data_IF_765960866087
#
_entry.id   IF_765960866087
#
_cell.length_a   1.000
_cell.length_b   1.000
_cell.length_c   1.000
_cell.angle_alpha   90.00
_cell.angle_beta   90.00
_cell.angle_gamma   90.00
#
_symmetry.space_group_name_H-M   'P 1'
#
loop_
_entity.id
_entity.type
_entity.pdbx_description
1 polymer ?
#
# COMPACT_ATOMS: atom_id res chain seq x y z
N UNK A 1 -38.91 9.27 -19.46
CA UNK A 1 -37.63 9.48 -19.50
C UNK A 1 -36.73 8.35 -18.30
N UNK A 2 -36.26 7.51 -17.53
CA UNK A 2 -35.93 7.15 -16.31
C UNK A 2 -34.23 7.51 -16.07
N UNK A 3 -33.88 8.52 -15.78
CA UNK A 3 -32.15 8.64 -14.90
C UNK A 3 -31.72 7.40 -14.95
N UNK A 4 -30.99 7.10 -15.42
CA UNK A 4 -29.88 5.48 -14.85
C UNK A 4 -29.63 6.20 -14.07
N UNK A 5 -29.89 5.73 -12.53
CA UNK A 5 -28.83 6.09 -11.18
C UNK A 5 -27.74 5.03 -11.92
N UNK A 6 -26.39 4.93 -12.19
CA UNK A 6 -25.30 4.74 -12.32
C UNK A 6 -24.97 4.06 -11.03
N UNK A 7 -25.00 3.40 -9.95
CA UNK A 7 -24.74 2.95 -9.19
C UNK A 7 -23.99 1.75 -9.17
N UNK A 8 -22.51 2.56 -9.29
CA UNK A 8 -21.16 1.73 -8.58
C UNK A 8 -21.58 0.60 -8.81
N UNK A 9 -21.71 -0.47 -9.45
CA UNK A 9 -21.10 -1.77 -9.33
C UNK A 9 -19.54 -2.11 -9.31
N UNK A 10 -19.69 -2.21 -8.29
CA UNK A 10 -17.62 -2.21 -8.01
C UNK A 10 -18.02 -3.91 -7.80
N UNK A 11 -17.05 -4.95 -8.91
CA UNK A 11 -17.03 -5.89 -8.80
C UNK A 11 -16.50 -6.79 -7.67
N UNK A 12 -16.60 -7.86 -7.15
CA UNK A 12 -16.39 -9.03 -5.63
C UNK A 12 -14.85 -8.74 -5.68
N UNK A 13 -14.26 -8.52 -5.05
CA UNK A 13 -12.81 -8.49 -4.83
C UNK A 13 -12.49 -10.35 -5.17
N UNK A 14 -13.27 -11.42 -5.23
CA UNK A 14 -12.68 -12.55 -5.46
C UNK A 14 -12.71 -12.30 -7.21
N UNK A 15 -13.97 -11.84 -7.74
CA UNK A 15 -14.30 -11.62 -9.25
C UNK A 15 -12.79 -10.72 -9.54
N UNK A 16 -12.19 -9.72 -8.62
CA UNK A 16 -11.01 -8.98 -9.44
C UNK A 16 -10.03 -9.84 -9.43
N UNK A 17 -10.12 -10.57 -8.45
CA UNK A 17 -8.88 -11.43 -8.42
C UNK A 17 -8.34 -12.18 -9.86
N UNK A 18 -9.23 -12.28 -10.40
CA UNK A 18 -9.61 -13.42 -11.60
C UNK A 18 -8.61 -12.83 -12.91
N UNK A 19 -9.02 -11.21 -13.00
CA UNK A 19 -8.05 -10.15 -13.65
C UNK A 19 -6.81 -9.46 -13.23
N UNK A 20 -7.10 -8.89 -11.73
CA UNK A 20 -5.73 -8.64 -11.75
C UNK A 20 -4.97 -9.13 -10.66
N UNK A 21 -3.53 -9.63 -11.05
CA UNK A 21 -2.54 -10.63 -10.31
C UNK A 21 -2.98 -9.91 -8.77
N UNK A 22 -2.64 -10.65 -7.60
CA UNK A 22 -2.77 -10.16 -6.17
C UNK A 22 -1.43 -9.49 -5.74
N UNK A 23 -0.25 -8.80 -6.32
CA UNK A 23 0.28 -8.07 -6.49
C UNK A 23 -0.32 -6.55 -6.58
N UNK A 24 -0.64 -6.58 -7.88
CA UNK A 24 -1.66 -5.09 -7.97
C UNK A 24 -2.50 -4.55 -7.31
N UNK A 25 -3.58 -5.70 -6.74
CA UNK A 25 -4.58 -5.58 -5.71
C UNK A 25 -4.46 -4.82 -4.71
N UNK A 26 -2.80 -5.83 -4.41
CA UNK A 26 -2.42 -5.53 -2.65
C UNK A 26 -1.46 -3.80 -3.10
N UNK A 27 -0.93 -3.57 -3.71
CA UNK A 27 -0.65 -2.21 -4.27
C UNK A 27 -1.94 -0.92 -4.31
N UNK A 28 -2.81 -1.48 -5.25
CA UNK A 28 -3.74 -0.44 -5.05
C UNK A 28 -4.55 -0.57 -3.52
N UNK A 29 -4.29 -1.40 -3.02
CA UNK A 29 -5.24 -1.06 -1.44
C UNK A 29 -4.09 -0.50 -0.63
N UNK A 30 -2.81 -0.42 -0.52
CA UNK A 30 -1.71 0.42 -0.05
C UNK A 30 -1.70 1.60 -0.24
N UNK A 31 -2.21 2.22 -1.49
CA UNK A 31 -2.26 3.39 -2.32
C UNK A 31 -3.42 4.14 -1.43
N UNK A 32 -4.74 3.31 -1.55
CA UNK A 32 -5.84 3.82 -0.97
C UNK A 32 -5.67 4.39 0.33
N UNK A 33 -5.17 3.35 1.15
CA UNK A 33 -4.78 3.83 2.33
C UNK A 33 -3.99 5.34 2.63
N UNK A 34 -3.12 5.37 1.84
CA UNK A 34 -2.50 6.99 1.59
C UNK A 34 -3.61 7.66 1.39
N UNK A 35 -4.57 7.67 -0.07
CA UNK A 35 -5.05 8.31 -0.57
C UNK A 35 -6.16 8.74 0.86
N UNK A 36 -6.66 8.25 1.64
CA UNK A 36 -7.60 8.11 2.52
C UNK A 36 -7.01 8.85 4.05
N UNK A 37 -6.00 9.04 3.59
CA UNK A 37 -4.70 9.16 4.95
C UNK A 37 -5.25 8.71 6.34
N UNK A 38 -5.31 7.32 6.00
CA UNK A 38 -5.05 6.08 7.48
C UNK A 38 -3.89 6.21 8.14
N UNK A 39 -3.66 6.98 8.52
CA UNK A 39 -2.38 6.93 9.22
C UNK A 39 -2.08 6.04 10.55
N UNK A 40 -3.17 5.93 10.99
CA UNK A 40 -2.77 4.32 11.64
C UNK A 40 -2.92 3.03 10.72
N UNK A 41 -2.38 3.13 10.02
CA UNK A 41 -2.32 1.74 8.84
C UNK A 41 -0.93 2.05 8.39
N UNK A 42 0.00 2.89 8.74
CA UNK A 42 0.97 3.33 7.74
C UNK A 42 2.27 2.45 8.08
N UNK A 43 2.00 2.40 8.97
CA UNK A 43 3.10 0.63 9.91
C UNK A 43 3.21 -0.48 8.27
N UNK A 44 1.72 -0.71 8.76
CA UNK A 44 1.90 -2.04 7.23
C UNK A 44 3.09 -1.18 5.79
N UNK A 45 2.48 0.01 5.74
CA UNK A 45 3.25 0.32 4.41
C UNK A 45 4.65 0.72 4.75
N UNK A 46 5.09 0.70 5.59
CA UNK A 46 6.64 1.03 6.18
C UNK A 46 7.62 -0.52 5.86
N UNK A 47 6.18 -1.26 6.69
CA UNK A 47 6.77 -2.95 6.44
C UNK A 47 6.80 -3.37 5.14
N UNK A 48 5.72 -3.28 4.61
CA UNK A 48 6.01 -3.50 3.11
C UNK A 48 7.07 -2.89 2.49
N UNK A 49 7.40 -1.41 2.61
CA UNK A 49 8.35 -0.93 1.37
C UNK A 49 10.05 -1.49 1.94
N UNK A 50 9.76 -1.87 3.54
CA UNK A 50 10.70 -2.67 3.96
C UNK A 50 11.76 -3.46 3.53
N UNK A 51 10.38 -4.91 3.31
CA UNK A 51 10.59 -5.72 2.86
C UNK A 51 10.80 -6.41 1.17
N UNK A 52 10.04 -5.28 0.26
CA UNK A 52 10.52 -5.25 -1.00
C UNK A 52 11.86 -4.76 -1.28
N UNK A 53 12.01 -3.56 -0.28
CA UNK A 53 13.48 -2.82 -0.48
C UNK A 53 14.80 -3.84 -0.24
N UNK A 54 14.72 -4.27 0.40
CA UNK A 54 15.03 -5.80 0.80
C UNK A 54 15.42 -6.75 0.05
N UNK A 55 14.27 -7.37 -0.49
CA UNK A 55 13.91 -8.21 -1.56
C UNK A 55 14.94 -7.96 -3.04
N UNK A 56 14.45 -6.55 -3.33
CA UNK A 56 15.08 -6.22 -4.47
C UNK A 56 15.33 -4.65 -4.38
N UNK A 57 16.32 -4.30 -4.33
CA UNK A 57 17.66 -3.12 -3.58
C UNK A 57 17.45 -2.28 -4.90
N UNK A 58 17.54 -3.15 -5.93
CA UNK A 58 17.69 -1.89 -7.64
C UNK A 58 16.32 -1.27 -7.46
N UNK A 59 14.75 -1.54 -6.74
CA UNK A 59 14.14 -1.26 -7.61
C UNK A 59 13.42 0.19 -6.89
N UNK A 60 13.96 0.75 -5.76
CA UNK A 60 13.79 1.97 -5.31
C UNK A 60 15.65 2.81 -4.98
N UNK A 61 15.57 3.82 -5.00
CA UNK A 61 17.56 4.16 -4.10
C UNK A 61 17.08 3.91 -3.04
N UNK A 62 18.02 3.63 -1.97
CA UNK A 62 18.15 3.32 -0.74
C UNK A 62 17.83 4.92 -0.19
N UNK A 63 18.49 5.82 -0.33
CA UNK A 63 17.76 7.50 0.23
C UNK A 63 16.35 6.97 0.34
N UNK A 64 15.33 7.67 -0.88
CA UNK A 64 14.20 7.37 -1.25
C UNK A 64 13.49 6.62 -0.27
N UNK A 65 14.22 5.24 -0.16
CA UNK A 65 13.41 3.92 0.54
C UNK A 65 13.39 4.23 2.12
N UNK A 66 14.83 4.59 2.38
CA UNK A 66 14.76 5.22 4.05
C UNK A 66 13.76 6.46 4.42
N UNK A 67 13.57 7.33 3.26
CA UNK A 67 12.82 8.69 3.54
C UNK A 67 11.63 8.12 3.88
N UNK A 68 11.17 7.35 3.09
CA UNK A 68 9.79 6.78 2.55
C UNK A 68 9.13 6.14 3.99
N UNK A 69 10.34 5.58 4.33
CA UNK A 69 9.57 4.04 5.80
C UNK A 69 9.97 5.16 6.72
N UNK A 70 10.97 5.73 7.54
CA UNK A 70 10.96 6.88 8.13
C UNK A 70 9.95 8.04 7.80
N UNK A 71 9.41 8.32 6.96
CA UNK A 71 8.40 9.48 6.70
C UNK A 71 6.73 8.43 7.02
N UNK A 72 6.50 7.54 7.29
CA UNK A 72 5.63 6.91 7.07
C UNK A 72 5.32 6.12 8.87
N UNK A 73 6.18 6.05 9.36
CA UNK A 73 6.38 5.89 10.67
C UNK A 73 6.40 6.75 11.95
N UNK A 74 7.19 7.81 11.11
CA UNK A 74 7.08 9.46 11.71
C UNK A 74 5.66 10.12 12.20
N UNK A 75 5.05 9.80 11.19
CA UNK A 75 3.39 10.45 10.98
C UNK A 75 2.75 9.47 11.76
N UNK A 76 2.80 7.97 11.84
CA UNK A 76 2.14 6.95 12.71
C UNK A 76 2.20 7.16 13.66
N UNK A 77 3.62 7.62 14.25
CA UNK A 77 4.16 7.92 15.78
C UNK A 77 3.51 9.39 16.12
N UNK A 78 3.81 10.41 15.39
CA UNK A 78 3.28 11.27 15.61
C UNK A 78 1.95 11.88 15.93
N UNK A 79 1.02 11.01 15.39
CA UNK A 79 -0.53 10.91 15.03
C UNK A 79 -0.99 9.88 16.34
N UNK A 80 -0.23 9.05 16.51
CA UNK A 80 -0.17 8.21 18.34
C UNK A 80 -0.35 9.20 19.04
N UNK A 81 0.96 9.85 18.83
CA UNK A 81 1.18 10.76 20.67
C UNK A 81 0.31 11.92 20.69
N UNK A 82 -0.74 12.22 19.71
CA UNK A 82 -1.42 13.24 20.25
C UNK A 82 -2.71 12.28 20.86
N UNK A 83 -2.44 11.24 20.51
CA UNK A 83 -3.95 10.51 21.08
C UNK A 83 -3.71 9.79 22.27
N UNK A 84 -2.35 9.10 22.50
CA UNK A 84 -1.96 8.27 23.90
C UNK A 84 -0.54 8.36 23.68
N UNK A 85 0.30 9.01 24.60
CA UNK A 85 1.64 8.96 24.85
C UNK A 85 2.18 6.97 25.03
N UNK A 86 1.41 6.32 25.91
CA UNK A 86 1.81 5.20 26.31
C UNK A 86 1.75 4.06 24.81
N UNK A 87 1.24 4.74 23.70
CA UNK A 87 1.80 4.08 22.35
C UNK A 87 2.67 3.95 22.11
N UNK A 88 3.29 5.40 21.83
CA UNK A 88 4.37 5.90 20.96
C UNK A 88 5.67 4.93 21.38
N UNK A 89 5.80 4.45 22.79
CA UNK A 89 7.01 4.00 22.83
C UNK A 89 7.38 2.55 21.85
N UNK A 90 6.49 1.83 21.66
CA UNK A 90 6.31 0.97 20.69
C UNK A 90 7.40 0.87 19.15
N UNK A 91 6.96 2.22 18.87
CA UNK A 91 7.47 3.04 17.87
C UNK A 91 8.20 3.56 17.25
N UNK A 92 9.08 4.50 18.54
CA UNK A 92 10.14 4.97 18.79
C UNK A 92 11.44 3.33 18.76
N UNK A 93 11.48 2.50 19.52
CA UNK A 93 12.31 1.30 18.87
C UNK A 93 11.96 0.48 17.39
N UNK A 94 10.56 0.74 16.43
CA UNK A 94 11.16 0.09 15.36
C UNK A 94 11.73 1.46 14.26
N UNK A 95 11.62 2.77 15.24
CA UNK A 95 12.45 4.02 14.10
C UNK A 95 14.09 3.62 14.40
N UNK A 96 14.38 3.03 15.42
CA UNK A 96 15.47 2.75 15.94
C UNK A 96 15.95 1.36 15.23
N UNK A 97 15.58 0.72 14.40
CA UNK A 97 15.56 -0.44 13.28
C UNK A 97 17.03 -0.53 12.83
N UNK A 98 17.63 -2.02 12.80
CA UNK A 98 19.29 -1.40 11.57
C UNK A 98 18.78 -1.08 10.34
N UNK A 99 16.84 -1.17 9.71
CA UNK A 99 16.85 -0.71 8.72
C UNK A 99 17.37 0.71 8.10
N UNK A 100 17.04 2.10 9.22
CA UNK A 100 16.24 3.07 9.13
C UNK A 100 18.34 3.63 9.53
N UNK A 101 18.93 3.02 10.58
CA UNK A 101 20.04 3.25 10.81
C UNK A 101 20.18 4.62 11.48
N UNK A 102 21.23 5.21 11.43
CA UNK A 102 21.51 6.72 11.99
C UNK A 102 20.56 7.76 11.69
N UNK A 103 20.13 7.69 10.25
CA UNK A 103 18.97 8.58 10.17
C UNK A 103 17.49 8.69 10.77
N UNK A 104 17.30 7.53 11.66
CA UNK A 104 16.23 7.68 12.39
C UNK A 104 16.66 8.56 13.84
N UNK A 105 18.08 8.58 14.36
CA UNK A 105 18.29 9.00 15.35
C UNK A 105 17.48 10.21 15.80
N UNK A 106 17.40 11.42 14.78
CA UNK A 106 16.79 12.59 15.31
C UNK A 106 15.39 12.42 15.78
N UNK A 107 14.87 11.69 15.18
CA UNK A 107 13.40 11.40 15.27
C UNK A 107 13.02 10.87 16.94
N UNK A 108 13.85 9.83 16.99
CA UNK A 108 13.70 9.38 18.42
C UNK A 108 14.03 10.45 19.53
N UNK A 109 15.30 11.25 19.09
CA UNK A 109 15.41 11.94 20.10
C UNK A 109 14.57 12.54 20.31
N UNK A 110 13.85 13.53 19.38
CA UNK A 110 12.40 14.25 19.34
C UNK A 110 11.55 13.71 20.15
N UNK A 111 11.32 12.40 19.64
CA UNK A 111 10.14 11.97 20.22
C UNK A 111 10.17 11.30 21.95
N UNK A 112 11.05 10.95 22.55
CA UNK A 112 12.05 10.84 24.07
C UNK A 112 11.75 12.15 24.64
N UNK A 113 12.20 13.33 23.92
CA UNK A 113 11.87 14.42 24.22
C UNK A 113 10.80 15.20 24.71
N UNK A 114 9.44 14.56 23.67
CA UNK A 114 8.43 15.15 23.79
C UNK A 114 8.01 14.08 24.72
N UNK A 115 8.18 12.88 24.96
CA UNK A 115 7.94 11.99 26.53
C UNK A 115 8.09 12.54 27.45
N UNK A 116 9.15 13.80 27.94
CA UNK A 116 9.82 13.74 28.73
C UNK A 116 9.36 15.20 29.56
N UNK A 117 9.42 16.20 28.09
CA UNK A 117 8.76 16.96 28.44
C UNK A 117 7.71 17.92 27.99
N UNK A 118 6.90 18.06 29.06
CA UNK A 118 5.46 18.38 28.92
C UNK A 118 5.55 19.48 28.04
N UNK A 119 6.08 20.34 28.50
CA UNK A 119 6.04 22.04 27.93
C UNK A 119 6.42 21.70 26.53
N UNK A 120 7.73 21.77 25.93
CA UNK A 120 8.19 21.19 24.90
C UNK A 120 7.15 20.42 23.95
N UNK A 121 6.68 19.78 24.55
CA UNK A 121 5.08 18.32 23.81
C UNK A 121 4.04 19.40 23.26
N UNK A 122 3.40 20.10 24.32
CA UNK A 122 2.60 20.93 23.73
C UNK A 122 3.23 22.20 23.33
N UNK A 123 4.00 22.49 23.26
CA UNK A 123 4.24 23.52 22.26
C UNK A 123 4.79 22.78 20.51
N UNK A 124 5.50 21.64 20.19
CA UNK A 124 5.34 20.86 19.21
C UNK A 124 4.30 20.79 18.81
N UNK A 125 3.32 20.24 19.54
CA UNK A 125 1.90 19.76 18.71
C UNK A 125 0.97 21.58 18.38
N UNK A 126 1.32 22.41 18.83
CA UNK A 126 0.45 23.58 18.96
C UNK A 126 1.21 24.28 17.47
N UNK A 127 2.42 24.29 17.31
CA UNK A 127 3.21 25.37 16.82
C UNK A 127 4.32 24.77 15.56
N UNK A 128 4.79 23.31 16.04
CA UNK A 128 5.76 22.88 14.90
C UNK A 128 4.86 21.88 13.98
N UNK A 129 4.28 20.31 14.80
CA UNK A 129 3.83 19.56 14.08
C UNK A 129 3.00 20.07 12.73
N UNK A 130 2.03 20.99 12.99
CA UNK A 130 1.15 21.18 12.20
C UNK A 130 2.13 22.24 10.80
N UNK A 131 3.31 22.35 10.74
CA UNK A 131 3.93 22.86 9.88
C UNK A 131 5.16 21.04 9.37
N UNK A 132 5.75 21.23 10.22
CA UNK A 132 6.72 19.84 9.92
C UNK A 132 6.15 18.45 9.53
N UNK A 133 4.61 18.49 9.71
CA UNK A 133 3.98 17.19 9.70
C UNK A 133 2.59 17.37 9.02
N UNK A 134 2.36 18.75 8.46
CA UNK A 134 1.64 19.26 7.58
C UNK A 134 1.48 18.47 5.98
N UNK A 135 0.62 19.35 5.07
CA UNK A 135 0.21 18.82 4.19
C UNK A 135 1.22 18.64 3.37
N UNK A 136 2.71 19.30 2.87
CA UNK A 136 3.74 19.19 2.37
C UNK A 136 4.49 18.08 2.87
N UNK A 137 4.43 17.70 3.97
CA UNK A 137 4.69 16.65 4.09
C UNK A 137 3.89 14.95 3.60
N UNK A 138 2.73 15.22 3.87
CA UNK A 138 1.69 14.42 3.60
C UNK A 138 1.51 13.97 1.99
N UNK A 139 1.98 15.13 1.62
CA UNK A 139 2.39 14.90 0.17
C UNK A 139 3.73 14.79 -0.42
N UNK A 140 4.75 14.85 0.27
CA UNK A 140 6.03 14.16 -0.18
C UNK A 140 5.65 12.58 0.12
N UNK A 141 5.50 12.12 1.53
CA UNK A 141 5.56 10.97 1.21
C UNK A 141 4.59 9.90 0.58
N UNK A 142 3.17 10.53 0.24
CA UNK A 142 2.31 9.92 -1.28
C UNK A 142 3.37 10.02 -2.44
N UNK A 143 3.70 10.59 -2.65
CA UNK A 143 4.57 11.21 -3.85
C UNK A 143 5.51 10.26 -3.78
N UNK A 144 6.48 9.94 -2.83
CA UNK A 144 7.42 8.83 -2.76
C UNK A 144 6.77 7.10 -2.78
N UNK A 145 5.70 6.79 -2.35
CA UNK A 145 4.65 6.02 -2.12
C UNK A 145 4.17 5.71 -3.64
N UNK A 146 4.04 7.07 -4.06
CA UNK A 146 2.97 6.71 -5.33
C UNK A 146 4.12 6.05 -6.48
N UNK A 147 5.72 6.70 -6.52
CA UNK A 147 6.79 6.22 -6.92
C UNK A 147 6.91 4.58 -6.47
N UNK A 148 7.39 4.46 -5.87
CA UNK A 148 7.48 3.43 -4.85
C UNK A 148 6.55 1.92 -5.35
N UNK A 149 5.40 2.18 -5.68
CA UNK A 149 4.53 1.48 -6.26
C UNK A 149 4.67 0.86 -8.04
N UNK A 150 4.86 2.50 -8.26
CA UNK A 150 4.49 2.21 -10.00
C UNK A 150 5.95 1.68 -10.29
N UNK A 151 7.02 1.59 -9.86
CA UNK A 151 8.19 1.06 -9.84
C UNK A 151 8.01 -0.53 -9.65
N UNK A 152 7.39 -0.68 -8.66
CA UNK A 152 7.51 -2.39 -8.22
C UNK A 152 6.53 -2.56 -9.61
N UNK A 153 5.45 -2.18 -9.69
CA UNK A 153 4.33 -2.38 -10.81
C UNK A 153 5.14 -2.69 -12.68
N UNK A 154 6.55 -2.05 -12.28
CA UNK A 154 7.06 -2.32 -13.86
C UNK A 154 7.90 -3.15 -13.68
N UNK A 155 8.78 -3.46 -12.61
CA UNK A 155 9.70 -4.54 -12.28
C UNK A 155 9.03 -6.03 -12.36
N UNK A 156 7.50 -5.58 -12.12
CA UNK A 156 6.96 -7.28 -12.26
C UNK A 156 5.69 -7.10 -13.24
N UNK A 157 5.96 -7.27 -14.53
CA UNK A 157 5.16 -7.12 -15.20
C UNK A 157 4.03 -8.48 -15.18
N UNK A 158 2.80 -8.25 -15.88
CA UNK A 158 1.97 -9.34 -15.66
C UNK A 158 2.80 -10.42 -16.53
N UNK A 159 2.89 -11.81 -16.64
CA UNK A 159 3.22 -12.88 -17.75
C UNK A 159 2.17 -12.42 -18.20
N UNK A 160 2.53 -13.55 -19.49
CA UNK A 160 1.13 -13.76 -21.00
C UNK A 160 1.52 -14.98 -20.48
N UNK A 161 0.53 -15.79 -21.17
CA UNK A 161 -0.17 -16.93 -21.30
C UNK A 161 1.16 -18.08 -21.83
N UNK A 162 1.93 -17.49 -22.19
CA UNK A 162 2.89 -18.83 -23.14
C UNK A 162 3.85 -18.71 -21.69
N UNK A 163 4.25 -17.52 -21.18
CA UNK A 163 5.08 -17.43 -19.99
C UNK A 163 4.79 -18.05 -18.91
N UNK A 164 3.59 -18.20 -18.93
CA UNK A 164 2.51 -18.87 -17.27
C UNK A 164 2.86 -20.29 -17.63
N UNK A 165 2.53 -20.67 -18.90
CA UNK A 165 2.92 -22.26 -19.17
C UNK A 165 4.00 -22.44 -18.55
N UNK A 166 5.29 -22.20 -19.22
CA UNK A 166 6.19 -22.07 -18.71
C UNK A 166 6.73 -22.50 -17.36
N UNK A 167 6.11 -21.05 -16.69
CA UNK A 167 6.52 -20.42 -15.22
C UNK A 167 5.61 -21.98 -14.36
N UNK A 168 4.30 -22.55 -14.83
CA UNK A 168 3.27 -23.50 -14.20
C UNK A 168 4.22 -25.25 -14.02
N UNK A 169 5.14 -25.45 -15.03
CA UNK A 169 5.91 -26.84 -15.04
C UNK A 169 4.72 -27.80 -15.81
N UNK A 170 5.18 -29.04 -14.52
CA UNK A 170 4.25 -29.74 -15.10
C UNK A 170 3.22 -30.36 -13.61
N UNK A 171 3.22 -29.37 -13.12
CA UNK A 171 2.02 -29.29 -11.67
C UNK A 171 0.79 -29.89 -11.78
N UNK A 172 0.46 -31.03 -11.09
CA UNK A 172 -0.93 -31.52 -11.33
C UNK A 172 -1.93 -30.88 -10.02
N UNK A 173 -1.41 -29.63 -9.11
CA UNK A 173 -2.25 -29.46 -8.03
C UNK A 173 -2.82 -27.86 -8.70
N UNK A 174 -2.77 -27.39 -9.82
CA UNK A 174 -3.48 -26.06 -10.40
C UNK A 174 -4.77 -26.84 -11.08
N UNK A 175 -4.85 -27.87 -11.69
CA UNK A 175 -5.68 -28.54 -12.30
C UNK A 175 -7.10 -28.32 -11.24
N UNK A 176 -6.97 -29.04 -10.17
CA UNK A 176 -8.16 -29.22 -9.16
C UNK A 176 -8.52 -27.77 -8.43
N UNK A 177 -7.60 -26.37 -8.32
CA UNK A 177 -8.00 -25.01 -8.44
C UNK A 177 -9.23 -24.72 -9.54
N UNK A 178 -8.16 -25.51 -10.76
CA UNK A 178 -9.41 -24.78 -11.93
C UNK A 178 -10.60 -25.32 -11.91
N UNK A 179 -10.14 -27.12 -11.12
CA UNK A 179 -11.63 -27.50 -11.15
C UNK A 179 -12.64 -27.15 -10.70
N UNK A 180 -12.19 -26.65 -9.35
CA UNK A 180 -12.74 -26.48 -8.44
C UNK A 180 -13.65 -24.49 -8.67
N UNK A 181 -12.42 -23.96 -9.26
CA UNK A 181 -13.63 -22.42 -9.97
C UNK A 181 -14.11 -22.58 -10.83
N UNK A 182 -13.98 -23.67 -11.70
CA UNK A 182 -14.92 -24.11 -13.13
C UNK A 182 -16.15 -24.69 -12.33
N UNK A 183 -16.29 -25.49 -10.97
CA UNK A 183 -17.38 -25.83 -10.42
C UNK A 183 -18.29 -24.84 -9.67
N UNK A 184 -17.93 -23.40 -9.62
CA UNK A 184 -18.35 -22.18 -8.92
C UNK A 184 -18.02 -21.30 -9.37
N UNK A 185 -18.53 -21.31 -10.85
CA UNK A 185 -17.92 -19.88 -11.81
C UNK A 185 -18.89 -19.08 -11.23
N UNK A 186 -19.02 -18.92 -10.38
CA UNK A 186 -20.06 -17.08 -9.86
C UNK A 186 -19.28 -15.77 -9.93
N UNK A 187 -17.54 -16.19 -9.41
CA UNK A 187 -16.64 -15.12 -9.83
C UNK A 187 -16.09 -14.54 -11.36
N UNK A 188 -16.17 -15.82 -11.99
CA UNK A 188 -15.95 -15.52 -13.26
C UNK A 188 -17.09 -15.27 -14.38
N UNK A 189 -18.35 -15.69 -14.17
CA UNK A 189 -19.19 -14.96 -14.43
C UNK A 189 -19.67 -13.58 -13.98
N UNK A 190 -19.40 -13.13 -12.78
CA UNK A 190 -19.60 -11.96 -12.33
C UNK A 190 -18.71 -10.80 -13.26
N UNK A 191 -17.32 -11.46 -12.89
CA UNK A 191 -16.39 -10.41 -14.06
C UNK A 191 -17.12 -10.34 -15.68
N UNK A 192 -17.41 -11.99 -16.42
CA UNK A 192 -17.87 -11.81 -17.75
C UNK A 192 -19.14 -10.53 -17.67
N UNK A 193 -19.72 -10.77 -16.95
CA UNK A 193 -21.15 -9.88 -17.08
C UNK A 193 -20.92 -8.32 -16.84
N UNK A 194 -20.08 -8.36 -15.95
CA UNK A 194 -19.53 -7.16 -15.69
C UNK A 194 -18.63 -6.53 -16.95
N UNK A 195 -17.60 -7.11 -17.75
CA UNK A 195 -17.02 -6.32 -19.11
C UNK A 195 -17.79 -6.61 -20.26
N UNK A 196 -18.83 -6.97 -20.03
CA UNK A 196 -19.91 -7.52 -21.24
C UNK A 196 -21.22 -6.02 -21.06
N UNK A 197 -21.06 -5.65 -19.74
CA UNK A 197 -22.17 -4.28 -19.56
C UNK A 197 -21.05 -3.16 -19.68
N UNK A 198 -19.85 -3.20 -19.48
CA UNK A 198 -19.09 -2.11 -19.94
C UNK A 198 -18.78 -1.91 -21.49
N UNK A 199 -19.09 -3.14 -22.85
CA UNK A 199 -19.28 -3.08 -24.01
C UNK A 199 -18.09 -3.78 -24.27
N UNK A 200 -17.10 -4.12 -23.39
CA UNK A 200 -15.57 -4.75 -23.63
C UNK A 200 -15.56 -5.83 -24.47
N UNK A 201 -16.60 -6.69 -24.38
CA UNK A 201 -16.74 -7.93 -24.81
C UNK A 201 -17.78 -8.04 -26.22
N UNK A 202 -18.46 -6.89 -26.87
CA UNK A 202 -18.84 -6.71 -28.00
C UNK A 202 -17.99 -6.77 -29.48
N UNK A 203 -18.16 -7.74 -30.03
CA UNK A 203 -17.49 -8.06 -31.22
C UNK A 203 -17.66 -6.96 -32.23
N UNK A 204 -16.08 -6.33 -32.05
CA UNK A 204 -16.28 -5.18 -33.17
C UNK A 204 -16.23 -5.86 -34.39
N UNK A 205 -17.65 -4.80 -34.91
CA UNK A 205 -18.87 -5.41 -35.96
C UNK A 205 -18.28 -6.34 -37.07
N UNK A 206 -18.83 -7.41 -37.48
CA UNK A 206 -18.81 -7.99 -38.41
C UNK A 206 -20.19 -7.79 -39.14
#
# INVERSE_FOLDING_TARGET
DSVRHVSDQSLPLSSLRLLVPPLRLMSALLWRVMQQRNVMQYGILADFVSLVSEAVPELFSHTHGVELILGLRAKECMEKCTCNLRSVCHLVMQVDSAEVGEAGLPFVELVQTLIKNTDERDHFFQHIFPVEFGPDYDSAIQTLMWDFLSRLGHFLPVPDLLQTVDWLGSESSVLKDCEESISNPDNLKSLLHHHKFLGHLDAPGR
#
